data_IF_989544280784
#
_entry.id   IF_989544280784
#
_cell.length_a   1.000
_cell.length_b   1.000
_cell.length_c   1.000
_cell.angle_alpha   90.00
_cell.angle_beta   90.00
_cell.angle_gamma   90.00
#
_symmetry.space_group_name_H-M   'P 1'
#
loop_
_entity.id
_entity.type
_entity.pdbx_description
1 polymer ?
#
# COMPACT_ATOMS: atom_id res chain seq x y z
N UNK A 1 33.08 10.10 14.42
CA UNK A 1 31.57 8.91 14.98
C UNK A 1 31.73 8.34 16.28
N UNK A 2 30.99 8.63 17.05
CA UNK A 2 31.18 7.86 18.63
C UNK A 2 30.85 6.83 18.15
N UNK A 3 31.75 5.80 19.19
CA UNK A 3 31.26 4.51 19.24
C UNK A 3 30.63 4.33 20.64
N UNK A 4 28.96 3.70 20.82
CA UNK A 4 29.28 3.48 22.17
C UNK A 4 29.15 2.06 22.49
N UNK A 5 29.29 1.28 21.43
CA UNK A 5 29.73 -0.06 21.62
C UNK A 5 30.32 -0.64 20.59
N UNK A 6 32.01 -1.09 21.34
CA UNK A 6 32.37 -1.76 20.65
C UNK A 6 31.94 -3.10 19.73
N UNK A 7 32.55 -3.75 18.69
CA UNK A 7 32.58 -5.04 17.71
C UNK A 7 32.67 -6.05 18.86
N UNK A 8 32.36 -7.34 19.00
CA UNK A 8 32.73 -8.04 19.91
C UNK A 8 31.78 -9.87 19.64
N UNK A 9 32.36 -10.77 19.60
CA UNK A 9 32.33 -12.06 19.41
C UNK A 9 30.88 -12.51 20.43
N UNK A 10 29.85 -12.82 19.85
CA UNK A 10 28.90 -13.52 21.61
C UNK A 10 28.08 -14.40 21.05
N UNK A 11 27.01 -14.60 21.64
CA UNK A 11 25.93 -15.14 20.95
C UNK A 11 24.06 -14.54 21.30
N UNK A 12 23.32 -15.11 20.69
CA UNK A 12 21.98 -14.35 20.35
C UNK A 12 21.31 -16.07 21.03
N UNK A 13 20.64 -16.16 21.95
CA UNK A 13 19.76 -17.19 22.63
C UNK A 13 20.67 -18.54 22.21
N UNK A 14 22.04 -18.37 22.27
CA UNK A 14 22.62 -19.86 21.76
C UNK A 14 22.92 -19.92 20.24
N UNK A 15 22.44 -18.87 19.45
CA UNK A 15 23.60 -18.52 18.26
C UNK A 15 24.89 -18.05 18.33
N UNK A 16 25.82 -18.55 18.12
CA UNK A 16 27.22 -18.27 17.52
C UNK A 16 27.16 -16.85 16.63
N UNK A 17 28.08 -15.83 17.16
CA UNK A 17 28.00 -15.04 15.80
C UNK A 17 29.07 -13.68 16.41
N UNK A 18 29.03 -12.60 15.80
CA UNK A 18 29.36 -10.95 16.04
C UNK A 18 28.42 -9.91 15.85
N UNK A 19 28.46 -8.98 17.50
CA UNK A 19 28.19 -7.80 17.33
C UNK A 19 28.63 -6.89 16.92
N UNK A 20 28.58 -6.33 15.75
CA UNK A 20 28.68 -4.82 14.88
C UNK A 20 28.60 -3.67 15.98
N UNK A 21 29.94 -3.11 15.52
CA UNK A 21 30.24 -1.29 16.20
C UNK A 21 28.19 -0.63 16.48
N UNK A 22 28.12 -0.26 17.27
CA UNK A 22 26.99 0.44 17.49
C UNK A 22 27.26 1.87 17.71
N UNK A 23 26.66 2.73 16.93
CA UNK A 23 27.23 4.53 16.71
C UNK A 23 25.71 4.91 16.98
N UNK A 24 25.43 5.99 17.98
CA UNK A 24 23.91 7.11 18.05
C UNK A 24 24.26 7.88 16.43
N UNK A 25 22.77 8.27 15.99
CA UNK A 25 22.68 9.33 15.84
C UNK A 25 22.63 10.51 16.51
N UNK A 26 22.73 12.03 15.56
CA UNK A 26 22.82 13.03 16.97
C UNK A 26 21.30 13.36 17.13
N UNK A 27 20.29 12.62 16.69
CA UNK A 27 19.08 12.26 17.40
C UNK A 27 18.68 11.87 18.69
N UNK A 28 19.72 10.64 19.12
CA UNK A 28 19.80 9.42 20.14
C UNK A 28 19.48 8.62 19.12
N UNK A 29 18.87 8.28 18.62
CA UNK A 29 18.68 7.24 17.56
C UNK A 29 20.03 6.03 17.40
N UNK A 30 19.99 4.92 17.45
CA UNK A 30 20.64 3.67 17.32
C UNK A 30 20.82 3.75 15.71
N UNK A 31 22.41 3.46 15.04
CA UNK A 31 22.39 3.13 13.85
C UNK A 31 23.51 1.66 13.82
N UNK A 32 23.25 0.87 13.14
CA UNK A 32 24.40 0.04 12.72
C UNK A 32 24.45 -1.23 14.05
N UNK A 33 23.52 -1.10 14.79
CA UNK A 33 23.62 -2.22 15.77
C UNK A 33 22.81 -3.48 14.91
N UNK A 34 23.78 -4.38 14.93
CA UNK A 34 24.07 -5.83 13.71
C UNK A 34 24.51 -6.70 14.38
N UNK A 35 23.66 -7.86 14.24
CA UNK A 35 24.48 -8.90 14.68
C UNK A 35 24.01 -9.79 13.86
N UNK A 36 25.51 -10.52 13.02
CA UNK A 36 25.51 -11.82 12.11
C UNK A 36 25.84 -13.17 12.50
N UNK A 37 25.26 -14.06 12.62
CA UNK A 37 25.90 -15.69 12.84
C UNK A 37 27.06 -15.92 11.99
N UNK A 38 27.53 -16.67 12.84
CA UNK A 38 28.64 -18.03 12.05
C UNK A 38 27.75 -18.46 11.01
N UNK A 39 28.35 -18.80 9.93
CA UNK A 39 28.08 -19.25 8.92
C UNK A 39 27.46 -21.26 9.49
N UNK A 40 26.28 -21.72 8.89
CA UNK A 40 25.64 -23.13 9.13
C UNK A 40 25.98 -23.92 7.71
N UNK A 41 25.68 -25.05 7.55
CA UNK A 41 25.22 -25.74 5.67
C UNK A 41 24.26 -26.01 6.05
N UNK A 42 23.63 -25.70 4.71
CA UNK A 42 22.19 -25.22 4.65
C UNK A 42 21.92 -26.56 2.98
N UNK A 43 20.59 -27.15 3.02
CA UNK A 43 20.54 -28.32 2.04
C UNK A 43 19.97 -27.85 1.15
N UNK A 44 19.56 -28.06 0.17
CA UNK A 44 18.71 -27.78 -0.89
C UNK A 44 19.03 -26.45 -1.76
N UNK A 45 20.34 -25.78 -1.71
CA UNK A 45 20.62 -24.87 -1.60
C UNK A 45 21.80 -24.83 -3.06
N UNK A 46 22.44 -26.09 -3.12
CA UNK A 46 23.39 -26.39 -3.40
C UNK A 46 24.49 -27.54 -2.76
N UNK A 47 25.83 -28.04 -3.41
CA UNK A 47 26.44 -28.45 -2.38
C UNK A 47 27.37 -28.01 -1.75
N UNK A 48 27.46 -27.86 -0.53
CA UNK A 48 28.16 -27.44 0.28
C UNK A 48 27.76 -25.58 0.66
N UNK A 49 26.66 -25.86 0.11
CA UNK A 49 26.03 -24.03 0.26
C UNK A 49 25.98 -24.07 1.82
N UNK A 50 26.08 -22.81 1.94
CA UNK A 50 25.66 -22.23 3.59
C UNK A 50 24.69 -20.96 3.93
N UNK A 51 24.38 -21.02 5.14
CA UNK A 51 23.73 -19.60 5.59
C UNK A 51 24.18 -18.83 6.52
N UNK A 52 23.99 -17.46 6.14
CA UNK A 52 23.86 -17.19 7.65
C UNK A 52 22.44 -16.23 7.78
N UNK A 53 22.53 -15.87 9.31
CA UNK A 53 21.41 -14.94 9.32
C UNK A 53 21.77 -13.58 10.36
N UNK A 54 21.42 -12.58 9.92
CA UNK A 54 21.32 -11.04 10.42
C UNK A 54 20.25 -10.85 10.61
N UNK A 55 20.76 -10.25 12.11
CA UNK A 55 19.54 -9.20 13.24
C UNK A 55 20.02 -7.98 12.90
N UNK A 56 19.40 -7.26 13.64
CA UNK A 56 19.29 -5.47 12.82
C UNK A 56 18.04 -4.96 13.66
N UNK A 57 18.36 -4.18 15.11
CA UNK A 57 17.92 -3.31 15.62
C UNK A 57 18.29 -1.84 15.63
N UNK A 58 17.78 -1.05 14.76
CA UNK A 58 18.61 -0.06 14.55
C UNK A 58 17.84 0.94 13.62
N UNK A 59 18.24 2.68 13.35
CA UNK A 59 17.03 3.24 12.07
C UNK A 59 18.00 3.75 11.34
N UNK A 60 18.68 2.83 10.60
CA UNK A 60 19.40 3.20 9.66
C UNK A 60 18.50 3.82 8.21
N UNK A 61 16.62 3.67 8.41
CA UNK A 61 16.31 3.82 7.16
C UNK A 61 16.38 5.18 7.59
N UNK A 62 16.97 6.22 8.74
CA UNK A 62 16.59 7.48 9.14
C UNK A 62 15.33 7.75 9.15
N UNK A 63 14.52 6.77 9.73
CA UNK A 63 12.67 7.01 10.05
C UNK A 63 12.28 7.47 10.90
N UNK A 64 13.17 7.23 12.16
CA UNK A 64 13.03 7.90 13.75
C UNK A 64 12.19 6.65 14.62
N UNK A 65 12.54 5.59 13.83
CA UNK A 65 12.30 4.57 14.76
C UNK A 65 13.01 3.21 14.44
N UNK A 66 13.82 2.85 15.43
CA UNK A 66 14.98 1.58 15.67
C UNK A 66 13.38 0.37 15.26
N UNK A 67 13.76 -0.07 14.41
CA UNK A 67 13.42 -1.25 13.60
C UNK A 67 14.09 -2.42 13.63
N UNK A 68 13.25 -3.56 14.50
CA UNK A 68 13.65 -4.98 14.32
C UNK A 68 13.68 -5.63 12.75
N UNK A 69 14.61 -6.45 12.15
CA UNK A 69 15.01 -6.68 10.99
C UNK A 69 15.63 -8.27 11.49
N UNK A 70 15.16 -9.38 11.32
CA UNK A 70 15.85 -10.99 10.66
C UNK A 70 15.83 -11.08 9.61
N UNK A 71 17.41 -11.35 8.70
CA UNK A 71 17.11 -12.10 7.46
C UNK A 71 18.03 -13.23 7.73
N UNK A 72 18.49 -13.62 6.12
CA UNK A 72 19.62 -14.36 5.64
C UNK A 72 20.36 -14.18 4.51
N UNK A 73 21.26 -14.48 4.04
CA UNK A 73 21.96 -14.85 2.82
C UNK A 73 22.18 -16.57 2.78
N UNK A 74 22.31 -16.90 1.69
CA UNK A 74 22.75 -18.45 1.60
C UNK A 74 23.49 -18.43 -0.12
N UNK A 75 24.57 -18.75 0.66
CA UNK A 75 25.45 -19.34 -0.28
C UNK A 75 26.55 -20.51 -0.63
N UNK A 76 25.80 -20.41 -2.54
CA UNK A 76 26.72 -21.33 -2.86
C UNK A 76 27.96 -21.39 -3.15
N UNK A 77 29.10 -21.83 -3.06
CA UNK A 77 30.12 -22.46 -3.00
C UNK A 77 30.73 -21.88 -4.50
N UNK A 78 30.15 -23.08 -5.63
CA UNK A 78 30.24 -23.03 -7.15
C UNK A 78 29.65 -22.02 -8.00
N UNK A 79 28.84 -21.05 -6.86
CA UNK A 79 27.92 -19.80 -7.91
C UNK A 79 29.49 -18.70 -7.82
N UNK A 80 29.48 -18.67 -9.03
CA UNK A 80 30.65 -17.22 -8.96
C UNK A 80 30.17 -15.80 -9.52
N UNK A 81 28.80 -15.72 -9.67
CA UNK A 81 27.81 -14.69 -10.00
C UNK A 81 27.19 -14.52 -8.39
N UNK A 82 27.00 -12.66 -8.40
CA UNK A 82 26.81 -12.53 -7.14
C UNK A 82 27.49 -12.97 -5.53
N UNK A 83 28.89 -12.96 -5.87
CA UNK A 83 29.59 -13.39 -5.05
C UNK A 83 29.23 -14.61 -4.18
N UNK A 84 28.33 -15.39 -4.62
CA UNK A 84 27.90 -16.90 -4.86
C UNK A 84 26.58 -16.89 -4.08
N UNK A 85 25.87 -15.51 -3.93
CA UNK A 85 24.35 -15.44 -3.21
C UNK A 85 23.64 -16.08 -4.23
N UNK A 86 23.09 -17.48 -3.44
CA UNK A 86 21.81 -17.92 -4.40
C UNK A 86 20.61 -17.43 -3.99
N UNK A 87 20.31 -16.86 -2.69
CA UNK A 87 18.66 -16.61 -1.96
C UNK A 87 19.08 -15.36 -0.88
N UNK A 88 18.46 -14.37 -0.68
CA UNK A 88 19.13 -13.47 0.28
C UNK A 88 17.49 -12.94 0.75
N UNK A 89 17.27 -12.06 2.13
CA UNK A 89 16.01 -11.25 2.82
C UNK A 89 15.45 -12.27 3.51
N UNK A 90 13.94 -12.47 3.39
CA UNK A 90 13.33 -12.70 4.71
C UNK A 90 13.25 -14.30 4.42
N UNK A 91 14.13 -15.16 5.07
CA UNK A 91 14.00 -16.30 4.73
C UNK A 91 13.99 -16.97 5.95
N UNK A 92 12.39 -16.72 6.57
CA UNK A 92 12.16 -17.60 8.12
C UNK A 92 12.37 -18.74 8.22
N UNK A 93 11.76 -19.51 7.23
CA UNK A 93 11.96 -21.14 7.48
C UNK A 93 13.39 -21.21 7.36
N UNK A 94 13.85 -20.93 6.40
CA UNK A 94 15.26 -21.62 6.77
C UNK A 94 16.40 -21.49 7.70
N UNK A 95 15.67 -19.98 8.18
CA UNK A 95 16.46 -19.46 9.58
C UNK A 95 15.69 -20.43 10.62
N UNK A 96 15.10 -20.58 10.67
CA UNK A 96 13.96 -21.42 11.74
C UNK A 96 14.11 -22.76 11.69
N UNK A 97 14.61 -23.41 10.76
CA UNK A 97 15.30 -24.68 10.10
C UNK A 97 16.82 -24.98 10.26
N UNK A 98 17.55 -23.64 10.20
CA UNK A 98 18.98 -23.92 10.50
C UNK A 98 19.71 -23.46 12.01
N UNK A 99 18.76 -22.34 12.28
CA UNK A 99 18.92 -21.72 13.70
C UNK A 99 17.52 -21.51 14.25
N UNK A 100 17.25 -22.88 14.95
CA UNK A 100 16.22 -22.80 15.77
C UNK A 100 15.94 -22.26 16.81
N UNK A 101 17.28 -21.93 17.42
CA UNK A 101 17.31 -20.62 18.32
C UNK A 101 16.81 -19.15 18.11
N UNK A 102 16.98 -19.12 16.80
CA UNK A 102 16.54 -17.93 16.86
C UNK A 102 15.27 -17.38 16.35
N UNK A 103 14.38 -19.10 16.02
CA UNK A 103 13.26 -18.79 15.60
C UNK A 103 12.04 -18.12 16.25
N UNK A 104 12.10 -17.80 18.02
CA UNK A 104 11.23 -16.91 18.74
C UNK A 104 11.57 -15.41 18.18
N UNK A 105 12.79 -14.98 17.61
CA UNK A 105 12.48 -13.49 17.29
C UNK A 105 12.08 -13.08 15.71
N UNK A 106 11.39 -14.19 15.08
CA UNK A 106 11.12 -14.06 13.52
C UNK A 106 10.02 -13.08 13.83
N UNK A 107 9.23 -13.36 14.85
CA UNK A 107 7.62 -12.93 14.85
C UNK A 107 7.70 -11.24 14.71
N UNK A 108 9.22 -10.97 15.41
CA UNK A 108 9.64 -9.76 15.53
C UNK A 108 9.49 -8.81 14.53
N UNK A 109 10.14 -9.48 13.06
CA UNK A 109 10.48 -9.02 11.93
C UNK A 109 9.37 -7.58 11.71
N UNK A 110 10.04 -6.69 11.57
CA UNK A 110 9.52 -5.54 11.05
C UNK A 110 8.89 -5.26 12.48
N UNK A 111 8.95 -5.13 13.64
CA UNK A 111 8.04 -4.63 14.74
C UNK A 111 9.59 -3.41 15.16
N UNK A 112 9.16 -2.63 15.37
CA UNK A 112 9.45 -1.21 15.40
C UNK A 112 9.59 -0.93 17.14
N UNK A 113 10.02 0.37 17.93
CA UNK A 113 9.58 0.90 18.91
C UNK A 113 8.25 1.40 19.39
N UNK A 114 7.36 1.51 18.19
CA UNK A 114 6.25 2.03 18.09
C UNK A 114 5.09 1.18 17.79
N UNK A 115 5.50 0.05 17.24
CA UNK A 115 5.08 -1.22 17.17
C UNK A 115 5.18 -2.53 15.88
N UNK A 116 4.65 -3.30 15.69
CA UNK A 116 4.31 -4.38 13.98
C UNK A 116 4.12 -3.21 12.51
N UNK A 117 5.10 -2.49 11.83
CA UNK A 117 5.12 -2.16 10.56
C UNK A 117 2.98 -2.51 10.37
N UNK A 118 2.40 -1.40 10.02
CA UNK A 118 1.45 -0.81 10.10
C UNK A 118 0.46 -2.19 10.45
N UNK A 119 1.27 -1.93 11.80
CA UNK A 119 0.17 -3.16 12.62
C UNK A 119 -1.93 -3.34 12.91
N UNK A 120 -2.20 -1.83 12.87
CA UNK A 120 -3.36 -1.61 12.74
C UNK A 120 -4.01 -2.19 11.59
N UNK A 121 -3.73 -1.16 10.37
CA UNK A 121 -4.19 -1.73 9.53
C UNK A 121 -4.10 -2.50 8.73
N UNK A 122 -3.02 -2.93 8.52
CA UNK A 122 -2.88 -4.62 7.94
C UNK A 122 -3.23 -5.74 9.05
N UNK A 123 -3.89 -5.66 9.86
CA UNK A 123 -4.49 -6.74 11.04
C UNK A 123 -5.96 -6.59 10.17
N UNK A 124 -6.69 -5.06 10.35
CA UNK A 124 -8.08 -5.10 10.33
C UNK A 124 -8.39 -5.55 8.95
N UNK A 125 -7.09 -4.98 8.11
CA UNK A 125 -7.64 -5.01 6.31
C UNK A 125 -7.47 -6.88 6.02
N UNK A 126 -6.08 -7.68 6.93
CA UNK A 126 -6.34 -9.05 6.59
C UNK A 126 -7.63 -9.70 7.10
N UNK A 127 -7.86 -9.30 8.42
CA UNK A 127 -9.67 -9.91 8.69
C UNK A 127 -10.26 -9.67 8.08
N UNK A 128 -10.60 -8.19 7.50
CA UNK A 128 -11.75 -8.09 6.98
C UNK A 128 -12.00 -8.94 5.49
N UNK A 129 -13.29 -8.63 5.35
CA UNK A 129 -13.74 -9.37 3.94
C UNK A 129 -14.17 -8.26 3.04
N UNK A 130 -13.85 -7.14 3.05
CA UNK A 130 -13.63 -5.88 2.20
C UNK A 130 -12.81 -6.02 1.58
N UNK A 131 -12.92 -5.48 0.19
CA UNK A 131 -11.81 -5.70 -0.65
C UNK A 131 -11.09 -4.49 -0.43
N UNK A 132 -9.96 -3.80 -1.50
CA UNK A 132 -8.74 -2.98 -1.50
C UNK A 132 -9.52 -1.29 -1.57
N UNK A 133 -10.87 -1.85 -1.67
CA UNK A 133 -11.64 -0.12 -1.93
C UNK A 133 -12.34 0.13 -0.98
N UNK A 134 -12.29 -1.22 0.58
CA UNK A 134 -12.81 -0.99 1.53
C UNK A 134 -14.60 -1.20 1.83
N UNK A 135 -14.94 -1.73 0.43
CA UNK A 135 -16.27 -2.11 0.08
C UNK A 135 -16.59 -3.49 -0.17
N UNK A 136 -17.70 -4.02 1.01
CA UNK A 136 -18.20 -5.30 0.86
C UNK A 136 -18.49 -5.95 -0.73
N UNK A 137 -18.73 -7.39 -0.82
CA UNK A 137 -19.42 -8.14 -2.11
C UNK A 137 -20.63 -7.63 -2.40
N UNK A 138 -20.65 -7.10 -3.52
CA UNK A 138 -22.16 -6.23 -3.90
C UNK A 138 -22.31 -5.21 -3.65
N UNK A 139 -21.47 -4.15 -2.94
CA UNK A 139 -21.51 -2.73 -3.28
C UNK A 139 -21.21 -1.94 -3.82
N UNK A 140 -21.85 -0.97 -4.18
CA UNK A 140 -21.21 -0.37 -5.38
C UNK A 140 -20.09 0.43 -5.08
N UNK A 141 -18.88 -0.48 -6.27
CA UNK A 141 -17.61 0.62 -6.00
C UNK A 141 -17.27 1.73 -7.16
N UNK A 142 -17.83 1.35 -8.23
CA UNK A 142 -18.21 2.62 -9.46
C UNK A 142 -19.15 3.26 -9.20
N UNK A 143 -19.45 4.76 -9.69
CA UNK A 143 -20.77 5.39 -10.19
C UNK A 143 -20.35 5.91 -11.60
N UNK A 144 -21.31 6.48 -12.36
CA UNK A 144 -20.94 7.00 -13.32
C UNK A 144 -22.43 7.95 -13.48
N UNK A 145 -21.61 9.50 -13.43
CA UNK A 145 -23.57 10.34 -13.97
C UNK A 145 -23.97 10.00 -15.76
N UNK A 146 -24.91 9.75 -15.77
CA UNK A 146 -25.87 9.67 -16.93
C UNK A 146 -26.98 10.93 -17.21
N UNK A 147 -27.04 11.44 -18.39
CA UNK A 147 -28.20 12.07 -18.28
C UNK A 147 -29.20 11.31 -19.18
N UNK A 148 -30.35 11.54 -18.80
CA UNK A 148 -31.66 10.92 -19.16
C UNK A 148 -32.73 12.01 -19.73
N UNK A 149 -33.70 12.24 -20.99
CA UNK A 149 -34.24 13.27 -21.78
C UNK A 149 -35.86 12.56 -21.14
N UNK A 150 -36.54 13.10 -20.09
CA UNK A 150 -37.99 13.02 -19.88
C UNK A 150 -38.58 11.52 -19.10
N UNK A 151 -39.09 11.15 -19.98
CA UNK A 151 -39.93 9.74 -19.44
C UNK A 151 -38.89 8.57 -20.59
N UNK A 152 -37.80 9.28 -21.51
CA UNK A 152 -37.18 8.24 -22.36
C UNK A 152 -36.21 6.96 -21.07
N UNK A 153 -36.34 5.92 -21.08
CA UNK A 153 -35.36 5.21 -20.71
C UNK A 153 -34.35 4.88 -20.87
N UNK A 154 -33.64 5.60 -21.93
CA UNK A 154 -32.24 4.92 -22.74
C UNK A 154 -31.31 6.71 -22.15
N UNK A 155 -30.42 6.12 -21.19
CA UNK A 155 -29.51 7.03 -20.60
C UNK A 155 -28.49 6.87 -21.39
N UNK A 156 -27.99 8.42 -22.15
CA UNK A 156 -26.72 9.00 -22.64
C UNK A 156 -25.72 9.08 -21.46
N UNK A 157 -24.57 8.39 -21.71
CA UNK A 157 -23.33 8.50 -21.21
C UNK A 157 -22.45 9.18 -22.38
N UNK A 158 -21.85 10.44 -21.50
CA UNK A 158 -20.93 11.56 -21.98
C UNK A 158 -19.60 11.14 -21.11
N UNK A 159 -18.87 12.26 -22.00
CA UNK A 159 -17.43 12.90 -21.32
C UNK A 159 -17.77 12.78 -19.77
N UNK A 160 -17.22 13.41 -18.79
CA UNK A 160 -17.23 13.37 -17.35
C UNK A 160 -17.48 15.05 -17.13
N UNK A 161 -16.39 15.13 -18.05
CA UNK A 161 -16.32 17.13 -18.05
C UNK A 161 -17.31 18.13 -18.58
N UNK A 162 -17.91 17.17 -19.70
CA UNK A 162 -18.92 17.41 -20.64
C UNK A 162 -20.37 17.55 -19.76
N UNK A 163 -20.83 16.43 -18.79
CA UNK A 163 -21.55 16.30 -18.24
C UNK A 163 -21.42 17.17 -16.83
N UNK A 164 -20.37 17.48 -16.14
CA UNK A 164 -19.78 18.66 -15.43
C UNK A 164 -20.59 19.87 -15.50
N UNK A 165 -19.84 20.42 -17.27
CA UNK A 165 -20.40 21.32 -17.83
C UNK A 165 -21.84 21.70 -17.98
N UNK A 166 -22.51 20.68 -18.27
CA UNK A 166 -24.24 20.32 -18.40
C UNK A 166 -24.99 20.62 -16.77
N UNK A 167 -24.33 19.96 -15.92
CA UNK A 167 -24.67 20.26 -14.58
C UNK A 167 -24.45 21.95 -13.67
N UNK A 168 -23.34 22.27 -14.21
CA UNK A 168 -23.43 23.46 -13.64
C UNK A 168 -24.61 25.08 -14.21
N UNK A 169 -24.50 24.43 -15.97
CA UNK A 169 -25.47 25.37 -16.02
C UNK A 169 -26.82 25.04 -16.04
N UNK A 170 -27.46 23.63 -15.29
CA UNK A 170 -28.47 23.36 -15.03
C UNK A 170 -29.01 24.10 -13.67
N UNK A 171 -27.54 24.10 -12.70
CA UNK A 171 -28.32 24.50 -11.25
C UNK A 171 -28.44 26.72 -11.41
N UNK A 172 -27.17 27.19 -12.45
CA UNK A 172 -27.51 28.59 -12.16
C UNK A 172 -28.72 29.49 -13.00
N UNK A 173 -29.50 28.44 -13.83
CA UNK A 173 -29.72 29.47 -14.99
C UNK A 173 -31.64 29.63 -15.18
N UNK A 174 -32.32 28.43 -14.24
CA UNK A 174 -33.82 28.35 -14.37
C UNK A 174 -34.00 27.90 -15.39
N UNK A 175 -35.06 28.66 -16.05
CA UNK A 175 -36.22 28.94 -17.18
C UNK A 175 -34.88 28.46 -18.79
N UNK A 176 -34.40 28.89 -18.38
CA UNK A 176 -33.09 28.76 -19.47
C UNK A 176 -31.94 28.61 -19.71
N UNK A 177 -31.87 27.15 -18.87
CA UNK A 177 -30.73 26.78 -18.60
C UNK A 177 -30.02 25.94 -19.11
N UNK A 178 -29.80 25.68 -20.65
CA UNK A 178 -29.74 25.14 -21.66
C UNK A 178 -29.30 26.29 -22.86
N UNK A 179 -29.42 27.27 -23.10
CA UNK A 179 -29.24 28.49 -23.74
C UNK A 179 -27.72 28.90 -24.35
N UNK A 180 -27.67 27.56 -25.30
CA UNK A 180 -25.80 27.07 -26.00
C UNK A 180 -26.07 27.63 -27.37
N UNK A 181 -24.65 28.45 -27.34
CA UNK A 181 -24.36 28.34 -28.94
C UNK A 181 -23.65 27.10 -29.33
N UNK A 182 -24.09 26.52 -30.36
CA UNK A 182 -23.30 25.51 -31.08
C UNK A 182 -22.45 26.07 -31.97
N UNK A 183 -21.08 25.60 -31.44
CA UNK A 183 -20.04 26.14 -31.77
C UNK A 183 -18.74 24.58 -32.90
N UNK A 184 -18.84 25.10 -34.28
CA UNK A 184 -17.28 23.89 -34.58
C UNK A 184 -16.17 24.61 -34.60
N UNK A 185 -15.43 23.25 -33.93
CA UNK A 185 -14.31 23.23 -33.54
C UNK A 185 -13.33 22.46 -34.35
N UNK A 186 -12.06 23.49 -35.24
CA UNK A 186 -11.73 23.09 -36.33
C UNK A 186 -10.28 22.04 -35.74
N UNK A 187 -9.69 20.71 -36.24
CA UNK A 187 -8.55 19.90 -36.24
C UNK A 187 -7.27 21.03 -36.33
N UNK A 188 -6.17 21.19 -35.54
CA UNK A 188 -5.54 21.38 -35.62
C UNK A 188 -3.94 20.78 -36.00
N UNK A 189 -3.13 20.93 -37.51
CA UNK A 189 -2.26 20.10 -37.73
C UNK A 189 -1.32 20.76 -37.25
N UNK A 190 -0.56 19.66 -36.52
CA UNK A 190 1.16 19.88 -36.20
C UNK A 190 2.35 20.20 -37.27
N UNK A 191 2.91 20.99 -37.58
CA UNK A 191 3.78 21.34 -38.62
C UNK A 191 4.58 19.84 -39.08
N UNK A 192 3.74 19.91 -40.71
CA UNK A 192 4.70 18.59 -41.56
C UNK A 192 3.28 17.86 -41.29
N UNK A 193 2.02 17.55 -40.98
CA UNK A 193 0.96 17.03 -40.90
C UNK A 193 0.18 17.61 -41.82
N UNK A 194 -0.65 16.88 -42.63
CA UNK A 194 -1.62 17.17 -43.94
C UNK A 194 -3.37 16.43 -43.92
N UNK A 195 -3.12 16.54 -42.52
CA UNK A 195 -4.43 15.50 -42.34
C UNK A 195 -5.53 16.12 -42.35
N UNK A 196 -7.28 15.94 -43.64
CA UNK A 196 -8.17 16.65 -43.66
C UNK A 196 -9.15 16.44 -43.02
N UNK A 197 -9.09 16.35 -41.46
CA UNK A 197 -10.03 16.21 -40.41
C UNK A 197 -11.17 17.53 -40.69
N UNK A 198 -13.25 16.37 -40.49
CA UNK A 198 -13.78 17.76 -40.55
C UNK A 198 -14.16 18.16 -39.23
N UNK A 199 -14.32 19.57 -38.57
CA UNK A 199 -14.24 19.83 -38.26
C UNK A 199 -15.70 18.93 -37.02
N UNK A 200 -15.35 19.15 -35.67
CA UNK A 200 -16.24 18.63 -34.30
C UNK A 200 -16.79 19.62 -34.03
N UNK A 201 -17.60 19.23 -33.00
CA UNK A 201 -19.11 20.49 -32.75
C UNK A 201 -18.64 20.30 -30.92
N UNK A 202 -19.13 21.24 -30.44
CA UNK A 202 -19.42 21.34 -29.06
C UNK A 202 -20.26 22.60 -28.59
N UNK A 203 -20.85 23.06 -27.25
CA UNK A 203 -21.33 23.94 -26.62
C UNK A 203 -20.42 25.47 -26.66
N UNK A 204 -20.81 26.31 -26.99
CA UNK A 204 -20.29 27.86 -25.98
C UNK A 204 -20.46 27.84 -24.80
N UNK A 205 -18.77 27.89 -24.11
CA UNK A 205 -18.71 28.20 -22.76
C UNK A 205 -17.88 26.86 -21.92
N UNK A 206 -18.09 25.62 -22.78
CA UNK A 206 -17.08 23.83 -22.78
C UNK A 206 -15.88 24.09 -22.80
N UNK A 207 -15.82 24.90 -24.30
CA UNK A 207 -14.07 25.05 -24.43
C UNK A 207 -13.10 24.35 -24.54
N UNK A 208 -13.15 23.18 -25.48
CA UNK A 208 -12.03 21.96 -25.41
C UNK A 208 -11.78 21.83 -26.88
N UNK A 209 -10.74 21.47 -27.07
CA UNK A 209 -9.86 21.15 -28.05
C UNK A 209 -10.86 20.00 -28.69
N UNK A 210 -10.27 19.90 -30.61
CA UNK A 210 -11.16 19.19 -30.95
C UNK A 210 -11.17 17.76 -30.86
N UNK A 211 -10.39 16.88 -30.47
CA UNK A 211 -10.95 15.41 -29.85
C UNK A 211 -11.47 15.37 -28.78
N UNK A 212 -11.63 16.51 -27.87
CA UNK A 212 -12.74 16.58 -27.46
C UNK A 212 -14.10 17.05 -27.09
N UNK A 213 -14.51 17.67 -28.30
CA UNK A 213 -15.27 18.21 -28.61
C UNK A 213 -16.59 16.79 -28.29
N UNK A 214 -17.89 16.61 -27.74
CA UNK A 214 -18.89 15.80 -27.95
C UNK A 214 -19.55 15.08 -29.01
N UNK A 215 -19.47 16.10 -30.19
CA UNK A 215 -20.40 15.26 -31.03
C UNK A 215 -19.49 16.12 -32.50
N UNK A 216 -19.94 14.62 -33.87
CA UNK A 216 -19.23 14.89 -34.60
C UNK A 216 -19.59 15.47 -35.58
N UNK A 217 -20.91 15.81 -35.66
CA UNK A 217 -21.58 16.95 -36.79
C UNK A 217 -22.54 17.73 -36.21
N UNK A 218 -22.71 19.08 -36.76
CA UNK A 218 -23.33 20.27 -36.26
C UNK A 218 -25.12 19.84 -35.84
N UNK A 219 -25.73 18.78 -36.39
CA UNK A 219 -26.95 18.17 -36.46
C UNK A 219 -26.65 17.39 -35.12
N UNK A 220 -25.93 16.59 -34.97
CA UNK A 220 -26.03 15.95 -33.65
C UNK A 220 -25.97 16.83 -32.72
N UNK A 221 -24.64 17.85 -32.85
CA UNK A 221 -24.74 18.92 -31.82
C UNK A 221 -26.75 20.15 -31.86
N UNK A 222 -27.15 19.97 -32.46
CA UNK A 222 -28.72 20.70 -32.61
C UNK A 222 -29.55 19.92 -31.92
N UNK A 223 -29.63 18.96 -32.47
CA UNK A 223 -30.58 17.53 -31.87
C UNK A 223 -30.13 17.22 -30.89
N UNK A 224 -29.20 17.12 -30.05
CA UNK A 224 -28.74 17.21 -28.49
C UNK A 224 -29.18 18.53 -27.70
N UNK A 225 -28.82 19.88 -28.39
CA UNK A 225 -29.59 20.87 -27.34
C UNK A 225 -30.72 20.91 -27.64
N UNK A 226 -31.48 20.70 -28.35
CA UNK A 226 -33.17 20.63 -28.42
C UNK A 226 -33.42 19.65 -27.28
N UNK A 227 -32.75 18.57 -27.35
CA UNK A 227 -33.09 17.39 -26.24
C UNK A 227 -33.25 18.42 -24.92
N UNK A 228 -32.21 18.42 -24.98
CA UNK A 228 -31.84 19.54 -23.04
C UNK A 228 -32.76 20.92 -22.85
N UNK A 229 -32.98 21.40 -23.78
CA UNK A 229 -34.50 22.50 -23.94
C UNK A 229 -35.15 22.14 -23.92
N UNK A 230 -35.50 20.95 -24.59
CA UNK A 230 -37.24 20.64 -24.62
C UNK A 230 -37.77 19.28 -24.14
N UNK A 231 -36.61 18.39 -23.88
CA UNK A 231 -37.13 16.96 -23.44
C UNK A 231 -37.14 16.80 -21.99
N UNK A 232 -37.12 17.89 -21.06
CA UNK A 232 -36.40 17.74 -19.32
C UNK A 232 -35.38 17.21 -18.66
N UNK A 233 -34.37 17.43 -19.15
CA UNK A 233 -33.17 16.39 -18.94
C UNK A 233 -33.23 16.10 -17.57
N UNK A 234 -32.28 15.01 -17.06
CA UNK A 234 -32.15 14.89 -15.42
C UNK A 234 -30.87 14.05 -15.39
N UNK A 235 -30.12 14.88 -14.50
CA UNK A 235 -28.44 13.55 -14.32
C UNK A 235 -28.87 12.61 -13.07
N UNK A 236 -28.60 10.98 -13.78
CA UNK A 236 -28.76 10.08 -12.59
C UNK A 236 -27.33 9.96 -12.26
N UNK A 237 -26.96 9.34 -11.44
CA UNK A 237 -25.48 8.66 -10.66
C UNK A 237 -26.41 6.99 -11.01
N UNK A 238 -25.48 6.51 -11.72
CA UNK A 238 -25.35 4.99 -11.62
C UNK A 238 -24.61 3.81 -11.32
N UNK A 239 -24.23 3.09 -10.65
CA UNK A 239 -23.56 2.09 -10.51
C UNK A 239 -22.97 1.44 -12.08
N UNK A 240 -21.95 1.73 -11.86
CA UNK A 240 -20.89 0.50 -12.92
C UNK A 240 -20.07 -0.08 -12.67
N UNK A 241 -19.69 -0.45 -11.55
CA UNK A 241 -19.09 -1.67 -10.98
C UNK A 241 -19.68 -1.97 -9.72
N UNK A 242 -19.71 -3.10 -9.05
CA UNK A 242 -20.19 -3.83 -7.97
C UNK A 242 -18.35 -4.56 -7.14
N UNK A 243 -18.41 -4.29 -6.34
CA UNK A 243 -16.86 -4.68 -5.36
C UNK A 243 -16.95 -6.49 -5.01
N UNK A 244 -16.04 -6.77 -5.35
CA UNK A 244 -16.39 -8.24 -4.91
C UNK A 244 -15.50 -8.77 -3.75
N UNK A 245 -15.55 -7.90 -2.77
CA UNK A 245 -15.18 -7.98 -1.83
C UNK A 245 -13.74 -9.19 -1.79
N UNK A 246 -13.69 -9.16 -0.64
CA UNK A 246 -12.13 -10.77 -0.45
C UNK A 246 -12.20 -11.86 0.51
N UNK A 247 -11.93 -12.85 0.54
CA UNK A 247 -11.36 -13.85 1.69
C UNK A 247 -10.98 -13.21 2.79
N UNK A 248 -11.20 -13.80 3.74
CA UNK A 248 -10.50 -13.06 5.13
C UNK A 248 -9.15 -14.03 4.89
N UNK A 249 -7.98 -13.37 5.16
CA UNK A 249 -6.49 -14.29 5.70
C UNK A 249 -6.83 -14.01 7.35
N UNK A 250 -7.19 -14.91 8.20
CA UNK A 250 -6.64 -14.56 9.34
C UNK A 250 -5.52 -14.97 10.10
N UNK A 251 -4.76 -15.46 9.60
CA UNK A 251 -3.99 -16.06 9.53
C UNK A 251 -2.12 -15.23 9.60
N UNK A 252 -2.74 -14.06 8.46
CA UNK A 252 -1.64 -13.12 8.20
C UNK A 252 -2.09 -12.53 8.56
N UNK A 253 -3.50 -11.81 9.40
CA UNK A 253 -3.99 -11.12 10.64
C UNK A 253 -3.41 -11.35 11.97
N UNK A 254 -3.32 -12.48 12.21
CA UNK A 254 -2.14 -12.96 13.68
C UNK A 254 -1.36 -12.80 13.21
N UNK A 255 -0.15 -12.67 12.18
CA UNK A 255 1.01 -12.51 12.08
C UNK A 255 1.04 -11.32 12.57
N UNK A 256 0.39 -10.26 11.18
CA UNK A 256 0.34 -8.67 11.55
C UNK A 256 0.47 -8.11 12.90
N UNK A 257 -0.64 -8.75 13.40
CA UNK A 257 -1.10 -8.53 15.12
C UNK A 257 -0.49 -9.54 15.77
N UNK A 258 0.97 -9.74 15.58
CA UNK A 258 1.71 -10.83 16.67
C UNK A 258 1.32 -10.82 17.29
N UNK A 259 -0.40 -11.41 17.01
CA UNK A 259 -1.09 -12.59 18.05
C UNK A 259 -1.80 -13.89 18.10
N UNK A 260 -0.63 -15.04 17.88
CA UNK A 260 -1.03 -16.07 17.28
C UNK A 260 -1.91 -16.64 17.87
N UNK A 261 -2.39 -16.60 19.44
CA UNK A 261 -3.45 -16.99 20.24
C UNK A 261 -4.96 -16.66 19.85
N UNK A 262 -5.08 -15.28 18.85
CA UNK A 262 -6.25 -14.89 18.41
C UNK A 262 -7.28 -15.54 18.09
N UNK A 263 -8.14 -15.71 18.61
CA UNK A 263 -9.80 -16.58 17.96
C UNK A 263 -9.75 -16.55 16.54
N UNK A 264 -10.68 -17.04 16.00
CA UNK A 264 -11.20 -16.04 14.81
C UNK A 264 -12.09 -15.09 15.12
N UNK A 265 -12.72 -15.53 16.33
CA UNK A 265 -13.99 -14.37 16.62
C UNK A 265 -13.15 -12.96 16.93
N UNK A 266 -12.12 -13.02 17.78
CA UNK A 266 -11.77 -11.66 18.62
C UNK A 266 -11.42 -11.17 16.85
N UNK A 267 -10.72 -11.45 15.89
CA UNK A 267 -10.05 -10.84 14.64
C UNK A 267 -11.32 -10.38 14.00
N UNK A 268 -12.06 -11.19 13.84
CA UNK A 268 -13.61 -10.81 12.80
C UNK A 268 -14.61 -9.79 13.56
N UNK A 269 -14.11 -9.39 14.58
CA UNK A 269 -15.14 -8.14 15.29
C UNK A 269 -14.90 -7.22 14.46
N UNK A 270 -16.37 -6.31 14.58
CA UNK A 270 -16.56 -5.11 13.63
C UNK A 270 -15.16 -3.88 13.88
N UNK A 271 -14.74 -3.14 12.44
CA UNK A 271 -13.49 -2.79 12.27
C UNK A 271 -12.68 -1.70 13.53
N UNK A 272 -14.25 -1.04 14.02
CA UNK A 272 -13.85 -0.17 15.28
C UNK A 272 -13.16 -0.82 15.99
N UNK A 273 -14.04 -2.02 16.57
CA UNK A 273 -13.82 -2.86 17.75
C UNK A 273 -12.17 -3.55 17.60
N UNK A 274 -12.17 -3.94 16.36
CA UNK A 274 -10.91 -4.70 16.69
C UNK A 274 -9.93 -3.26 16.26
N UNK A 275 -9.71 -2.33 15.87
CA UNK A 275 -8.51 -1.34 16.35
C UNK A 275 -8.45 -0.82 17.50
N UNK A 276 -9.67 -0.64 18.65
CA UNK A 276 -9.75 -0.76 19.84
C UNK A 276 -9.27 -1.78 20.46
N UNK A 277 -9.38 -2.98 20.45
CA UNK A 277 -8.75 -3.78 21.08
C UNK A 277 -7.35 -4.16 20.77
N UNK A 278 -6.96 -4.23 19.25
CA UNK A 278 -5.32 -3.87 18.95
C UNK A 278 -4.42 -2.63 19.80
N UNK A 279 -5.02 -1.55 19.76
CA UNK A 279 -4.39 -0.66 20.67
C UNK A 279 -4.41 -0.92 22.08
N UNK A 280 -5.46 -1.51 22.21
CA UNK A 280 -5.19 -1.67 24.24
C UNK A 280 -4.04 -2.54 24.36
N UNK A 281 -3.95 -3.42 23.55
CA UNK A 281 -3.07 -4.97 23.33
C UNK A 281 -1.39 -3.84 22.90
N UNK A 282 -1.36 -3.15 21.85
CA UNK A 282 0.17 -2.10 22.07
C UNK A 282 1.39 -2.17 22.82
N UNK A 283 0.98 -1.55 23.99
CA UNK A 283 2.09 -1.33 25.29
C UNK A 283 2.40 -2.61 25.66
N UNK A 284 1.67 -3.61 26.31
CA UNK A 284 2.20 -4.89 26.47
C UNK A 284 3.07 -5.49 25.45
N UNK A 285 2.59 -5.45 24.27
CA UNK A 285 3.58 -5.86 23.59
C UNK A 285 4.38 -5.52 23.04
N UNK A 286 4.67 -3.84 22.83
CA UNK A 286 5.88 -3.45 23.10
C UNK A 286 6.65 -3.98 24.32
N UNK A 287 6.11 -4.49 25.49
CA UNK A 287 7.18 -4.20 26.54
C UNK A 287 7.76 -5.85 26.14
N UNK A 288 6.95 -6.55 25.74
CA UNK A 288 7.44 -8.34 25.36
C UNK A 288 8.30 -8.00 24.29
N UNK A 289 8.25 -7.10 23.67
CA UNK A 289 9.06 -6.73 22.37
C UNK A 289 10.47 -6.50 22.81
N UNK A 290 10.55 -5.27 23.34
CA UNK A 290 11.78 -4.75 24.05
C UNK A 290 12.55 -5.74 25.04
N UNK A 291 12.28 -6.61 26.02
CA UNK A 291 12.38 -7.73 26.63
C UNK A 291 13.24 -8.89 26.10
N UNK A 292 12.04 -8.87 24.90
CA UNK A 292 13.10 -10.10 24.26
C UNK A 292 14.68 -9.43 23.10
N UNK A 293 14.59 -8.22 23.20
CA UNK A 293 15.54 -7.14 22.31
C UNK A 293 16.70 -7.16 22.95
N UNK A 294 16.37 -7.07 24.39
CA UNK A 294 17.07 -6.71 25.46
C UNK A 294 17.88 -8.35 25.64
N UNK A 295 17.04 -8.87 25.79
CA UNK A 295 17.83 -10.55 26.28
C UNK A 295 18.71 -11.10 24.92
N UNK A 296 18.35 -10.30 24.07
CA UNK A 296 19.05 -10.91 22.64
C UNK A 296 19.96 -10.10 22.65
N UNK A 297 20.22 -9.29 23.59
CA UNK A 297 21.76 -8.13 23.64
C UNK A 297 21.69 -7.32 22.86
N UNK A 298 20.65 -6.89 22.41
CA UNK A 298 20.34 -5.57 21.79
C UNK A 298 20.06 -3.92 22.43
N UNK A 299 20.74 -3.00 22.34
CA UNK A 299 20.25 -1.70 23.21
C UNK A 299 19.01 -0.75 22.82
N UNK A 300 18.33 -0.91 23.79
CA UNK A 300 17.31 -0.31 23.01
C UNK A 300 16.96 1.21 23.25
N UNK A 301 18.23 1.81 23.88
CA UNK A 301 18.09 3.50 23.30
C UNK A 301 19.61 3.86 23.36
N UNK A 302 20.15 4.59 22.90
CA UNK A 302 21.72 4.92 23.37
C UNK A 302 21.86 5.20 24.51
N UNK A 303 20.75 5.67 25.52
CA UNK A 303 21.26 5.61 26.87
C UNK A 303 21.76 4.41 27.96
N UNK A 304 20.95 3.34 27.00
CA UNK A 304 21.22 1.88 27.27
C UNK A 304 22.55 1.34 27.26
N UNK A 305 23.20 1.71 26.75
CA UNK A 305 25.05 1.70 26.90
C UNK A 305 25.74 1.68 27.99
N UNK A 306 25.40 3.11 28.65
CA UNK A 306 26.25 3.41 29.73
C UNK A 306 25.11 2.84 31.42
N UNK A 307 24.41 1.98 31.48
CA UNK A 307 23.70 1.26 32.26
C UNK A 307 24.58 0.02 32.81
#
# INVERSE_FOLDING_TARGET
>A
MTIIRNEFAGQVFGADGRFHNVVPFENGMIANQIFGTVARPISGYGKGATIRAELRFDDNCKNGHSTFAITAEIRDPRMRRDRGIVACGCLHDEIAKTFPELAPLIRWHLVSIDGPMHYIANTVYMASNRDHFGKLKGEVAATETVVRFGDNPISHRLKKAFLAFLQSAAEHNGRDRFDFEVIAVAHENKRGESYNFKPKYTFGGYGVDWYQCPFDSEREALEFLGALQGCNPHFDTVATAWAEGKARDLDAARRAAVWPEATDAELMLEPAELKAALAARLPALIAEFRRDMEAAGFLWSADSATA
#
